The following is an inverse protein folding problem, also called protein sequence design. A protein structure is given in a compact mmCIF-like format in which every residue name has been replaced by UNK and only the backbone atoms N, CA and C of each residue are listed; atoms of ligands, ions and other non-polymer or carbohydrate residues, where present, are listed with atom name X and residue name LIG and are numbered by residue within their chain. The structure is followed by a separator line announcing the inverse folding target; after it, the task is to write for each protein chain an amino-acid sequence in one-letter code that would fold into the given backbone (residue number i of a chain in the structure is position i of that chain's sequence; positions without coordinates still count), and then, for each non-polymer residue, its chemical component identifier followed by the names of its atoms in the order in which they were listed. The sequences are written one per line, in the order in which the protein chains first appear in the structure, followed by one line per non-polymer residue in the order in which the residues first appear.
data_IF_729165433631
#
_entry.id   IF_729165433631
#
_cell.length_a   1.000
_cell.length_b   1.000
_cell.length_c   1.000
_cell.angle_alpha   90.00
_cell.angle_beta   90.00
_cell.angle_gamma   90.00
#
_symmetry.space_group_name_H-M   'P 1'
#
loop_
_entity.id
_entity.type
_entity.pdbx_description
1 polymer ?
#
# COMPACT_ATOMS: atom_id res chain seq x y z
N UNK A 1 8.75 32.00 -11.13
CA UNK A 1 9.69 31.60 -11.06
C UNK A 1 10.43 30.56 -12.16
N UNK A 2 11.63 30.83 -12.31
CA UNK A 2 12.18 30.30 -13.72
C UNK A 2 12.31 29.10 -13.75
N UNK A 3 12.65 28.21 -14.28
CA UNK A 3 13.00 26.56 -14.88
C UNK A 3 13.78 26.14 -14.00
N UNK A 4 14.99 26.96 -14.23
CA UNK A 4 15.99 26.54 -13.25
C UNK A 4 16.67 26.62 -12.19
N UNK A 5 15.52 27.27 -11.51
CA UNK A 5 14.83 27.65 -10.06
C UNK A 5 14.40 26.70 -9.73
N UNK A 6 12.67 25.94 -10.25
CA UNK A 6 12.12 24.82 -10.03
C UNK A 6 12.71 24.23 -9.91
N UNK A 7 14.07 23.54 -10.96
CA UNK A 7 14.96 22.01 -10.82
C UNK A 7 15.96 22.16 -9.75
N UNK A 8 16.22 23.56 -9.67
CA UNK A 8 17.65 23.51 -8.17
C UNK A 8 16.86 23.08 -6.55
N UNK A 9 15.48 23.78 -6.69
CA UNK A 9 14.46 23.53 -5.51
C UNK A 9 14.26 22.00 -5.56
N UNK A 10 13.51 21.34 -6.30
CA UNK A 10 13.25 19.79 -6.85
C UNK A 10 14.17 19.05 -6.34
N UNK A 11 15.72 19.14 -6.78
CA UNK A 11 16.98 18.48 -6.77
C UNK A 11 17.07 18.50 -5.24
N UNK A 12 16.96 20.02 -4.61
CA UNK A 12 17.46 20.04 -3.08
C UNK A 12 16.17 19.00 -2.01
N UNK A 13 14.86 19.20 -2.31
CA UNK A 13 13.95 17.85 -1.45
C UNK A 13 14.41 16.72 -2.09
N UNK A 14 14.81 16.36 -3.39
CA UNK A 14 15.35 15.36 -3.57
C UNK A 14 15.94 14.39 -2.72
N UNK A 15 17.75 15.22 -2.79
CA UNK A 15 18.81 14.90 -1.86
C UNK A 15 18.26 15.04 -0.47
N UNK A 16 17.90 15.51 0.27
CA UNK A 16 17.30 15.73 1.51
C UNK A 16 16.09 14.75 1.70
N UNK A 17 15.85 14.41 0.82
CA UNK A 17 14.55 13.06 1.04
C UNK A 17 13.11 13.34 1.07
N UNK A 18 13.06 14.96 1.11
CA UNK A 18 11.63 15.11 1.15
C UNK A 18 10.85 14.45 -0.08
N UNK A 19 11.38 14.49 -1.53
CA UNK A 19 11.25 13.71 -2.31
C UNK A 19 11.46 12.27 -2.19
N UNK A 20 10.61 11.23 -2.52
CA UNK A 20 11.39 10.09 -1.91
C UNK A 20 11.56 9.36 -3.62
N UNK A 21 10.77 9.80 -4.38
CA UNK A 21 10.69 9.30 -5.63
C UNK A 21 9.45 9.94 -6.44
N UNK A 22 9.15 9.70 -7.70
CA UNK A 22 8.39 9.54 -8.72
C UNK A 22 7.53 8.43 -8.83
N UNK A 23 5.96 8.18 -9.12
CA UNK A 23 4.94 7.39 -9.43
C UNK A 23 4.24 7.76 -10.46
N UNK A 24 3.99 6.81 -11.37
CA UNK A 24 2.58 6.61 -11.95
C UNK A 24 1.40 6.70 -11.39
N UNK A 25 0.49 7.40 -11.21
CA UNK A 25 -0.81 7.54 -10.68
C UNK A 25 -1.66 6.90 -11.80
N UNK A 26 -2.20 5.53 -11.72
CA UNK A 26 -3.05 4.39 -12.23
C UNK A 26 -4.11 4.37 -11.57
N UNK A 27 -5.49 4.26 -13.03
CA UNK A 27 -6.14 3.29 -12.40
C UNK A 27 -6.32 2.66 -12.65
N UNK A 28 -6.43 1.25 -11.34
CA UNK A 28 -6.07 -0.18 -11.20
C UNK A 28 -7.34 -0.35 -12.30
N UNK A 29 -8.71 -0.17 -11.97
CA UNK A 29 -9.75 -1.11 -12.94
C UNK A 29 -9.28 -0.69 -14.41
N UNK A 30 -8.40 0.07 -14.84
CA UNK A 30 -8.27 0.20 -16.11
C UNK A 30 -7.74 -0.53 -16.55
N UNK A 31 -6.77 -1.55 -15.76
CA UNK A 31 -5.29 -2.18 -15.70
C UNK A 31 -5.82 -3.77 -15.69
N UNK A 32 -7.41 -3.61 -15.77
CA UNK A 32 -8.07 -4.88 -15.34
C UNK A 32 -8.38 -5.42 -14.11
N UNK A 33 -7.82 -4.37 -12.97
CA UNK A 33 -7.70 -4.60 -11.65
C UNK A 33 -9.09 -3.85 -11.00
N UNK A 34 -10.42 -4.28 -11.05
CA UNK A 34 -11.39 -3.88 -10.76
C UNK A 34 -12.01 -3.67 -8.83
N UNK A 35 -11.73 -5.05 -8.37
CA UNK A 35 -11.82 -5.12 -7.24
C UNK A 35 -10.24 -4.70 -6.61
N UNK A 36 -10.65 -3.50 -5.32
CA UNK A 36 -9.92 -3.19 -4.25
C UNK A 36 -10.06 -3.66 -3.02
N UNK A 37 -9.23 -4.50 -2.00
CA UNK A 37 -9.47 -4.54 -0.98
C UNK A 37 -8.12 -4.24 0.33
N UNK A 38 -8.89 -3.63 1.20
CA UNK A 38 -7.92 -3.44 2.54
C UNK A 38 -8.29 -4.72 3.47
N UNK A 39 -7.14 -5.37 3.55
CA UNK A 39 -7.01 -6.74 4.35
C UNK A 39 -5.94 -6.47 5.96
N UNK A 40 -6.61 -6.80 6.75
CA UNK A 40 -6.62 -6.86 8.16
C UNK A 40 -5.90 -8.33 8.11
N UNK A 41 -4.30 -8.61 8.94
CA UNK A 41 -3.96 -9.47 9.22
C UNK A 41 -3.35 -9.61 10.66
N UNK A 42 -3.78 -10.78 11.05
CA UNK A 42 -3.36 -11.02 12.78
C UNK A 42 -2.63 -12.17 12.83
N UNK A 43 -1.09 -12.41 12.89
CA UNK A 43 -0.25 -13.02 12.55
C UNK A 43 -0.38 -13.98 13.45
N UNK A 44 -0.12 -15.37 13.20
CA UNK A 44 0.00 -16.59 14.29
C UNK A 44 1.81 -16.16 14.90
N UNK A 45 1.70 -16.88 15.94
CA UNK A 45 3.11 -16.68 16.57
C UNK A 45 4.23 -17.37 15.81
N UNK A 46 5.23 -16.10 16.02
CA UNK A 46 6.53 -16.20 15.42
C UNK A 46 6.37 -15.79 13.83
N UNK A 47 5.52 -15.51 13.12
CA UNK A 47 5.67 -15.07 11.92
C UNK A 47 5.47 -13.78 11.16
N UNK A 48 5.67 -12.92 12.12
CA UNK A 48 5.91 -11.26 11.89
C UNK A 48 6.79 -11.42 10.83
N UNK A 49 8.38 -11.58 10.66
CA UNK A 49 8.86 -11.63 9.44
C UNK A 49 8.74 -12.37 7.91
N UNK A 50 7.49 -13.44 8.53
CA UNK A 50 7.41 -14.19 6.97
C UNK A 50 6.07 -13.73 6.63
N UNK A 51 5.26 -12.82 7.35
CA UNK A 51 4.11 -11.88 6.53
C UNK A 51 5.21 -10.75 6.02
N UNK A 52 5.46 -10.31 6.30
CA UNK A 52 6.14 -9.76 5.80
C UNK A 52 7.25 -9.41 4.65
N UNK A 53 7.88 -10.76 4.41
CA UNK A 53 8.64 -11.29 3.66
C UNK A 53 7.28 -11.77 1.97
N UNK A 54 6.25 -12.60 2.73
CA UNK A 54 5.09 -12.89 1.89
C UNK A 54 4.69 -11.68 0.92
N UNK A 55 4.25 -10.71 1.93
CA UNK A 55 3.52 -9.10 1.14
C UNK A 55 4.15 -8.73 0.53
N UNK A 56 6.07 -8.81 0.06
CA UNK A 56 6.65 -8.19 -0.49
C UNK A 56 6.70 -9.24 -1.98
N UNK A 57 6.55 -10.58 -1.59
CA UNK A 57 6.49 -11.15 -3.07
C UNK A 57 5.19 -11.02 -3.64
N UNK A 58 4.30 -10.95 -3.53
CA UNK A 58 2.81 -10.89 -4.10
C UNK A 58 2.57 -9.36 -4.92
N UNK A 59 2.38 -9.58 -5.97
CA UNK A 59 2.45 -8.68 -6.68
C UNK A 59 1.11 -7.38 -6.47
N UNK A 60 -0.14 -8.48 -5.72
CA UNK A 60 -1.70 -7.94 -5.84
C UNK A 60 -1.30 -7.54 -4.93
N UNK A 61 -0.56 -6.91 -3.78
CA UNK A 61 -0.11 -6.49 -3.00
C UNK A 61 0.01 -5.40 -2.94
N UNK A 62 -0.18 -3.68 -3.30
CA UNK A 62 0.18 -2.60 -3.67
C UNK A 62 0.98 -1.85 -2.21
N UNK A 63 0.10 -2.03 -0.93
CA UNK A 63 1.02 -1.73 0.03
C UNK A 63 0.65 -2.11 1.20
N UNK A 64 1.78 -2.69 2.29
CA UNK A 64 1.74 -3.08 3.14
C UNK A 64 2.04 -2.63 4.38
N UNK A 65 1.50 -2.31 5.56
CA UNK A 65 1.46 -1.48 6.97
C UNK A 65 1.97 -1.80 7.90
N UNK A 66 2.48 -2.09 8.67
CA UNK A 66 2.08 -2.62 10.54
C UNK A 66 1.75 -1.75 10.96
N UNK A 67 0.88 -2.39 11.65
CA UNK A 67 -0.17 -1.06 12.23
C UNK A 67 -0.25 -1.65 13.90
N UNK A 68 -0.96 -0.85 14.65
CA UNK A 68 -1.07 -1.05 16.26
C UNK A 68 -2.06 -1.88 16.48
N UNK A 69 -1.95 -2.61 17.28
CA UNK A 69 -3.48 -3.77 17.43
C UNK A 69 -2.90 -4.84 17.78
N UNK A 70 -4.08 -5.93 17.72
CA UNK A 70 -3.75 -7.15 17.42
C UNK A 70 -3.79 -7.68 16.24
N UNK A 71 -4.51 -6.70 15.05
CA UNK A 71 -3.91 -7.22 13.73
C UNK A 71 -2.62 -7.00 13.35
N UNK A 72 -2.21 -6.28 13.99
CA UNK A 72 -0.45 -6.34 13.45
C UNK A 72 -0.51 -5.54 11.97
N UNK A 73 -0.84 -6.30 10.63
CA UNK A 73 -0.78 -5.50 9.56
C UNK A 73 -1.94 -5.50 8.86
N UNK A 74 -1.83 -4.10 7.41
CA UNK A 74 -2.96 -4.13 6.84
C UNK A 74 -2.21 -3.86 5.61
N UNK A 75 -3.00 -4.34 4.72
CA UNK A 75 -2.72 -4.56 3.27
C UNK A 75 -3.50 -3.78 2.60
N UNK A 76 -2.93 -3.56 1.32
CA UNK A 76 -3.93 -2.82 -0.03
C UNK A 76 -3.94 -4.08 -1.09
N UNK A 77 -5.10 -4.87 -1.35
CA UNK A 77 -5.12 -5.66 -2.21
C UNK A 77 -5.90 -5.13 -3.82
N UNK A 78 -4.96 -5.57 -5.01
CA UNK A 78 -5.96 -5.35 -5.85
C UNK A 78 -5.99 -6.25 -6.56
N UNK A 79 -6.92 -6.72 -7.55
CA UNK A 79 -7.57 -7.70 -7.82
C UNK A 79 -8.43 -7.88 -9.44
N UNK A 80 -8.69 -8.92 -10.13
CA UNK A 80 -9.91 -8.82 -11.06
C UNK A 80 -10.99 -9.38 -10.62
N UNK A 81 -10.75 -9.92 -9.36
CA UNK A 81 -12.07 -10.77 -9.34
C UNK A 81 -12.40 -11.07 -7.77
N UNK A 82 -13.73 -11.14 -7.14
CA UNK A 82 -13.63 -11.71 -5.55
C UNK A 82 -12.94 -13.18 -5.56
N UNK A 83 -13.17 -13.93 -6.73
CA UNK A 83 -12.39 -15.35 -6.24
C UNK A 83 -10.89 -15.38 -6.44
N UNK A 84 -10.06 -14.33 -7.18
CA UNK A 84 -8.49 -13.77 -7.02
C UNK A 84 -8.45 -13.53 -5.73
N UNK A 85 -8.82 -12.69 -4.93
CA UNK A 85 -8.83 -12.35 -3.89
C UNK A 85 -8.83 -13.23 -2.84
N UNK A 86 -9.44 -14.41 -3.04
CA UNK A 86 -9.24 -15.92 -1.78
C UNK A 86 -8.04 -16.26 -2.33
N UNK A 87 -7.65 -16.80 -3.59
CA UNK A 87 -6.29 -17.06 -3.94
C UNK A 87 -5.04 -16.46 -3.33
N UNK A 88 -5.31 -14.60 -3.49
CA UNK A 88 -4.33 -13.98 -2.63
C UNK A 88 -4.21 -14.12 -1.59
N UNK A 89 -5.73 -14.52 -0.48
CA UNK A 89 -5.60 -14.41 0.87
C UNK A 89 -5.18 -16.23 1.34
N UNK A 90 -5.17 -16.89 0.88
CA UNK A 90 -4.68 -18.39 0.79
C UNK A 90 -3.68 -18.46 1.00
N UNK A 91 -2.72 -17.23 0.65
CA UNK A 91 -1.56 -17.67 0.41
C UNK A 91 -0.88 -17.15 1.62
N UNK A 92 -1.72 -16.56 2.98
CA UNK A 92 -1.50 -15.85 3.95
C UNK A 92 -2.02 -16.68 5.32
N UNK A 93 -3.04 -17.78 4.75
CA UNK A 93 -3.47 -18.69 5.70
C UNK A 93 -2.74 -19.24 6.91
N UNK A 94 -1.38 -20.25 6.31
CA UNK A 94 -0.64 -20.54 7.00
C UNK A 94 -0.01 -19.78 8.36
N UNK A 95 0.38 -18.69 7.98
CA UNK A 95 0.59 -17.46 8.84
C UNK A 95 -0.01 -16.20 9.86
N UNK A 96 -1.23 -16.67 9.70
CA UNK A 96 -2.40 -15.53 10.24
C UNK A 96 -4.03 -15.78 9.71
N UNK A 97 -4.48 -14.98 10.74
CA UNK A 97 -6.10 -14.71 10.46
C UNK A 97 -5.85 -13.29 9.35
N UNK A 98 -6.92 -13.14 8.30
CA UNK A 98 -7.40 -12.62 7.67
C UNK A 98 -8.46 -12.01 7.71
N UNK A 99 -8.64 -10.51 7.87
CA UNK A 99 -10.33 -10.00 7.84
C UNK A 99 -10.23 -8.68 6.28
N UNK A 100 -10.95 -8.91 5.52
CA UNK A 100 -10.64 -8.44 4.37
C UNK A 100 -12.27 -7.43 4.06
N UNK A 101 -11.81 -5.95 3.88
CA UNK A 101 -13.03 -5.00 3.40
C UNK A 101 -13.06 -4.78 2.05
N UNK A 102 -13.98 -4.60 1.17
CA UNK A 102 -14.33 -4.34 -0.22
C UNK A 102 -13.84 -2.62 0.00
N UNK A 103 -13.25 -2.43 -1.01
CA UNK A 103 -13.20 -0.70 -0.91
C UNK A 103 -14.60 -0.37 -2.24
N UNK A 104 -15.74 0.28 -1.26
CA UNK A 104 -16.90 0.17 -2.44
C UNK A 104 -16.83 1.87 -3.26
N UNK A 105 -16.07 2.78 -2.56
CA UNK A 105 -16.03 4.04 -3.45
C UNK A 105 -14.73 4.62 -2.84
N UNK A 106 -14.18 5.52 -3.44
CA UNK A 106 -13.21 6.32 -2.66
C UNK A 106 -13.24 7.81 -2.89
N UNK A 107 -14.01 8.29 -1.97
CA UNK A 107 -14.39 10.09 -1.64
C UNK A 107 -12.91 11.06 -1.86
N UNK A 108 -11.88 10.18 -1.34
CA UNK A 108 -10.24 11.01 -1.39
C UNK A 108 -9.63 9.91 -2.10
N UNK A 109 -9.24 10.21 -2.97
CA UNK A 109 -7.79 9.35 -3.63
C UNK A 109 -6.70 9.50 -3.16
N UNK A 110 -5.82 8.63 -3.21
CA UNK A 110 -4.80 8.91 -2.34
C UNK A 110 -3.89 10.48 -2.80
N UNK A 111 -3.69 11.30 -2.07
CA UNK A 111 -3.03 12.55 -2.64
C UNK A 111 -1.40 12.88 -1.70
N UNK A 112 -0.94 14.09 -2.11
CA UNK A 112 -0.30 13.97 -1.29
C UNK A 112 -0.28 15.09 0.09
N UNK A 113 -0.02 14.52 1.35
CA UNK A 113 0.05 15.15 2.37
C UNK A 113 0.44 16.30 1.86
N UNK A 114 0.23 17.81 3.20
CA UNK A 114 0.61 18.74 3.23
C UNK A 114 1.41 19.00 4.39
N UNK A 115 2.77 19.90 4.42
CA UNK A 115 3.91 20.08 5.58
C UNK A 115 3.01 20.21 6.70
N UNK A 116 3.35 19.34 7.94
CA UNK A 116 3.11 19.67 9.04
C UNK A 116 3.91 21.26 9.61
N UNK A 117 3.43 21.16 11.29
CA UNK A 117 4.14 22.42 11.69
C UNK A 117 5.61 21.97 12.18
N UNK A 118 6.72 23.04 12.23
CA UNK A 118 8.10 22.70 12.58
C UNK A 118 7.86 22.56 13.64
N UNK A 119 8.32 21.59 13.89
CA UNK A 119 8.62 20.83 15.02
C UNK A 119 9.93 21.17 16.07
#
# INVERSE_FOLDING_TARGET
MSAPAVRERLARLEESRVIRGYRLDVDPAALGLPVAAWVRLRPGPGQLTRIAALARSVPEVSECHRISGEDCFLMKVHVPSIEALEAVLDRFLMHGQTTSSFIVSTPVPARTVLPGPRG
#
